data_IF_087880036950
#
_entry.id   IF_087880036950
#
_cell.length_a   1.000
_cell.length_b   1.000
_cell.length_c   1.000
_cell.angle_alpha   90.00
_cell.angle_beta   90.00
_cell.angle_gamma   90.00
#
_symmetry.space_group_name_H-M   'P 1'
#
loop_
_entity.id
_entity.type
_entity.pdbx_description
1 polymer ?
#
# COMPACT_ATOMS: atom_id res chain seq x y z
N UNK A 1 10.70 9.29 -8.89
CA UNK A 1 9.71 9.61 -8.05
C UNK A 1 10.03 10.63 -6.74
N UNK A 2 9.35 11.96 -6.89
CA UNK A 2 9.25 13.06 -5.93
C UNK A 2 10.04 11.96 -4.77
N UNK A 3 10.65 12.41 -3.38
CA UNK A 3 10.61 11.75 -2.41
C UNK A 3 9.89 11.38 -1.31
N UNK A 4 9.05 12.70 -1.71
CA UNK A 4 7.48 12.94 -0.59
C UNK A 4 6.79 11.65 -1.18
N UNK A 5 6.26 11.62 -2.43
CA UNK A 5 5.58 10.95 -3.32
C UNK A 5 5.92 9.42 -2.78
N UNK A 6 7.56 9.20 -2.50
CA UNK A 6 7.64 7.78 -2.27
C UNK A 6 7.23 7.46 -0.78
N UNK A 7 7.34 9.10 0.04
CA UNK A 7 7.45 8.61 1.12
C UNK A 7 5.96 7.63 1.57
N UNK A 8 4.57 8.88 0.82
CA UNK A 8 3.45 8.43 1.11
C UNK A 8 3.28 6.76 0.70
N UNK A 9 3.59 6.51 -0.77
CA UNK A 9 3.53 5.22 -1.01
C UNK A 9 3.97 4.19 -0.10
N UNK A 10 5.01 4.21 0.20
CA UNK A 10 5.59 3.59 1.97
C UNK A 10 4.94 3.17 3.05
N UNK A 11 3.87 4.81 3.50
CA UNK A 11 3.25 4.54 4.64
C UNK A 11 2.06 4.31 4.36
N UNK A 12 1.18 4.22 3.18
CA UNK A 12 0.07 3.75 2.49
C UNK A 12 0.40 2.11 2.99
N UNK A 13 1.72 1.60 2.38
CA UNK A 13 2.00 0.10 2.26
C UNK A 13 2.02 0.13 3.86
N UNK A 14 2.46 0.63 4.92
CA UNK A 14 2.54 -0.01 6.22
C UNK A 14 0.91 -0.10 6.65
N UNK A 15 0.08 0.73 6.09
CA UNK A 15 -1.35 1.23 6.81
C UNK A 15 -1.84 0.28 6.23
N UNK A 16 -1.85 0.16 5.25
CA UNK A 16 -2.51 -1.61 4.32
C UNK A 16 -2.39 -2.57 5.11
N UNK A 17 -1.09 -3.18 5.55
CA UNK A 17 -0.82 -3.95 6.01
C UNK A 17 -1.47 -4.22 7.67
N UNK A 18 -1.10 -2.73 8.58
CA UNK A 18 -1.52 -2.65 9.69
C UNK A 18 -3.53 -3.13 9.75
N UNK A 19 -4.19 -2.40 8.54
CA UNK A 19 -5.61 -2.61 8.54
C UNK A 19 -5.41 -4.17 7.86
N UNK A 20 -5.12 -5.21 7.26
CA UNK A 20 -5.19 -6.45 6.76
C UNK A 20 -5.43 -7.14 8.08
N UNK A 21 -4.12 -7.13 9.05
CA UNK A 21 -3.90 -7.88 10.28
C UNK A 21 -4.76 -7.61 10.85
N UNK A 22 -5.12 -6.32 11.37
CA UNK A 22 -6.07 -5.63 12.06
C UNK A 22 -7.54 -6.13 12.26
N UNK A 23 -7.59 -6.26 10.80
CA UNK A 23 -9.32 -6.91 10.80
C UNK A 23 -9.90 -8.31 10.87
N UNK A 24 -10.75 -7.47 11.79
CA UNK A 24 -12.09 -8.71 11.98
C UNK A 24 -13.46 -9.06 11.02
N UNK A 25 -13.18 -8.13 10.00
CA UNK A 25 -13.93 -8.37 8.63
C UNK A 25 -13.07 -8.92 7.80
N UNK A 26 -13.67 -9.49 7.29
CA UNK A 26 -13.37 -10.02 5.72
C UNK A 26 -13.35 -9.18 4.66
N UNK A 27 -14.42 -8.28 4.74
CA UNK A 27 -14.11 -6.61 3.04
C UNK A 27 -12.77 -5.96 4.13
N UNK A 28 -13.20 -5.71 5.57
CA UNK A 28 -12.00 -5.01 5.79
C UNK A 28 -10.41 -5.33 5.55
N UNK A 29 -9.85 -6.41 5.47
CA UNK A 29 -9.13 -7.65 5.28
C UNK A 29 -8.47 -7.38 3.67
N UNK A 30 -9.56 -6.68 3.19
CA UNK A 30 -9.74 -7.25 1.72
C UNK A 30 -9.55 -5.41 1.35
N UNK A 31 -10.15 -4.68 1.88
CA UNK A 31 -9.78 -2.90 1.63
C UNK A 31 -8.16 -2.57 1.39
N UNK A 32 -7.67 -3.13 3.32
CA UNK A 32 -6.25 -3.55 3.19
C UNK A 32 -5.35 -3.96 2.42
N UNK A 33 -5.80 -4.98 1.51
CA UNK A 33 -4.89 -5.72 0.80
C UNK A 33 -5.04 -4.99 -0.51
N UNK A 34 -6.04 -3.96 -0.84
CA UNK A 34 -5.92 -3.11 -2.22
C UNK A 34 -5.42 -1.92 -2.09
N UNK A 35 -5.39 -1.66 -0.97
CA UNK A 35 -4.93 -0.46 -0.78
C UNK A 35 -2.87 -0.41 -0.87
N UNK A 36 -3.09 -1.80 -0.33
CA UNK A 36 -1.16 -2.69 -0.37
C UNK A 36 -1.18 -2.53 -2.08
N UNK A 37 -1.96 -3.66 -2.76
CA UNK A 37 -1.65 -3.35 -4.23
C UNK A 37 -1.60 -2.01 -4.79
N UNK A 38 -2.69 -1.63 -5.03
CA UNK A 38 -2.36 0.40 -5.15
C UNK A 38 -0.79 0.94 -4.52
N UNK A 39 -0.63 1.10 -3.65
CA UNK A 39 0.36 1.44 -3.23
C UNK A 39 1.85 1.15 -3.97
N UNK A 40 1.81 -0.40 -4.48
CA UNK A 40 3.06 -1.63 -4.86
C UNK A 40 3.35 -0.75 -6.34
N UNK A 41 2.31 -0.47 -6.75
CA UNK A 41 2.18 -0.11 -8.28
C UNK A 41 2.88 1.28 -8.56
N UNK A 42 3.06 1.98 -8.29
CA UNK A 42 4.01 3.38 -8.57
C UNK A 42 5.34 2.91 -8.38
N UNK A 43 5.89 1.86 -6.86
CA UNK A 43 7.28 1.66 -6.75
C UNK A 43 7.64 0.85 -7.82
N UNK A 44 7.18 -0.38 -8.19
CA UNK A 44 7.25 -1.08 -9.24
C UNK A 44 7.85 -0.66 -10.77
N UNK A 45 6.86 0.12 -10.89
CA UNK A 45 6.64 0.67 -12.38
C UNK A 45 7.62 1.57 -12.37
N UNK A 46 8.10 2.22 -11.53
CA UNK A 46 9.73 3.44 -11.89
C UNK A 46 10.86 2.27 -11.29
N UNK A 47 11.13 0.93 -11.30
CA UNK A 47 12.03 0.36 -11.47
C UNK A 47 12.96 0.44 -12.93
N UNK A 48 12.28 0.62 -13.71
CA UNK A 48 12.62 0.82 -15.41
C UNK A 48 12.66 1.76 -15.60
N UNK A 49 13.78 2.22 -15.65
CA UNK A 49 13.98 3.39 -16.56
C UNK A 49 13.68 5.07 -16.03
#
# INVERSE_FOLDING_TARGET
MNPQAKLIFITSLLLGTTITISSNHWIMAWAGLEINTLAILPLISKSHH
#
